data_IF_406649503701
#
_entry.id   IF_406649503701
#
_cell.length_a   1.000
_cell.length_b   1.000
_cell.length_c   1.000
_cell.angle_alpha   90.00
_cell.angle_beta   90.00
_cell.angle_gamma   90.00
#
_symmetry.space_group_name_H-M   'P 1'
#
loop_
_entity.id
_entity.type
_entity.pdbx_description
1 polymer ?
#
# COMPACT_ATOMS: atom_id res chain seq x y z
N UNK A 1 8.47 13.74 29.68
CA UNK A 1 8.10 12.60 28.86
C UNK A 1 7.18 11.92 29.65
N UNK A 2 6.09 11.74 29.92
CA UNK A 2 5.45 10.45 30.82
C UNK A 2 5.27 9.49 30.39
N UNK A 3 5.73 8.25 30.58
CA UNK A 3 5.81 6.93 30.52
C UNK A 3 3.72 6.53 30.42
N UNK A 4 3.06 6.59 29.37
CA UNK A 4 1.84 5.96 29.47
C UNK A 4 2.16 4.41 30.13
N UNK A 5 1.76 4.47 31.01
CA UNK A 5 1.78 2.62 31.96
C UNK A 5 1.12 2.09 30.77
N UNK A 6 1.95 0.25 31.09
CA UNK A 6 1.29 -0.34 30.22
C UNK A 6 0.04 -0.83 30.68
N UNK A 7 -0.07 -0.43 32.24
CA UNK A 7 -1.27 -1.15 33.32
C UNK A 7 -2.23 0.09 32.78
N UNK A 8 -2.60 1.35 32.46
CA UNK A 8 -3.58 2.00 31.24
C UNK A 8 -3.77 1.22 30.34
N UNK A 9 -3.29 0.34 29.26
CA UNK A 9 -3.25 0.18 28.14
C UNK A 9 -4.24 -1.09 28.48
N UNK A 10 -3.82 -1.78 29.32
CA UNK A 10 -4.66 -2.72 29.70
C UNK A 10 -5.94 -2.47 29.98
N UNK A 11 -6.34 -1.80 30.95
CA UNK A 11 -7.64 -1.33 31.75
C UNK A 11 -8.34 -1.03 30.48
N UNK A 12 -7.58 0.07 29.26
CA UNK A 12 -8.44 0.47 27.78
C UNK A 12 -8.92 -0.63 27.20
N UNK A 13 -7.95 -1.94 27.34
CA UNK A 13 -8.34 -3.07 26.26
C UNK A 13 -9.66 -3.69 27.49
N UNK A 14 -9.52 -3.63 28.49
CA UNK A 14 -10.39 -4.59 29.47
C UNK A 14 -11.84 -3.97 29.18
N UNK A 15 -11.56 -2.80 29.37
CA UNK A 15 -13.01 -2.03 29.27
C UNK A 15 -14.07 -2.32 28.27
N UNK A 16 -12.88 -1.74 26.64
CA UNK A 16 -13.46 -2.18 25.62
C UNK A 16 -13.94 -3.70 25.36
N UNK A 17 -13.31 -4.47 25.87
CA UNK A 17 -13.68 -5.76 25.89
C UNK A 17 -15.09 -5.87 26.52
N UNK A 18 -15.11 -5.67 28.00
CA UNK A 18 -16.18 -5.63 28.60
C UNK A 18 -17.60 -4.98 27.82
N UNK A 19 -17.28 -3.97 27.37
CA UNK A 19 -18.50 -2.46 26.83
C UNK A 19 -19.08 -3.67 25.31
N UNK A 20 -18.41 -4.30 24.58
CA UNK A 20 -18.24 -5.49 23.61
C UNK A 20 -18.88 -6.50 24.07
N UNK A 21 -18.70 -6.97 24.96
CA UNK A 21 -19.39 -8.33 25.59
C UNK A 21 -20.73 -7.97 25.85
N UNK A 22 -21.17 -6.88 26.85
CA UNK A 22 -22.37 -6.26 27.48
C UNK A 22 -23.06 -6.09 25.73
N UNK A 23 -22.96 -5.72 24.85
CA UNK A 23 -23.16 -5.14 23.83
C UNK A 23 -23.80 -7.05 22.52
N UNK A 24 -23.08 -7.80 23.33
CA UNK A 24 -23.22 -8.92 22.26
C UNK A 24 -24.52 -9.64 22.87
N UNK A 25 -25.38 -10.07 22.01
CA UNK A 25 -27.10 -11.02 22.22
C UNK A 25 -26.64 -12.02 22.93
N UNK A 26 -28.13 -11.99 23.99
CA UNK A 26 -27.47 -13.04 25.03
C UNK A 26 -27.81 -14.27 24.12
N UNK A 27 -26.94 -15.31 24.59
CA UNK A 27 -26.94 -16.70 23.52
C UNK A 27 -28.33 -17.68 24.25
N UNK A 28 -29.22 -17.39 25.15
CA UNK A 28 -30.44 -17.68 25.31
C UNK A 28 -31.36 -16.98 24.00
N UNK A 29 -31.47 -15.86 23.78
CA UNK A 29 -32.26 -15.38 22.91
C UNK A 29 -32.46 -15.72 21.51
N UNK A 30 -30.55 -16.01 21.73
CA UNK A 30 -30.66 -16.79 20.03
C UNK A 30 -31.26 -18.09 20.42
N UNK A 31 -30.71 -18.83 21.04
CA UNK A 31 -31.23 -20.78 21.03
C UNK A 31 -33.27 -20.20 21.07
N UNK A 32 -34.32 -19.27 21.33
CA UNK A 32 -35.04 -19.58 21.49
C UNK A 32 -35.75 -18.63 20.34
N UNK A 33 -35.13 -18.35 19.42
CA UNK A 33 -35.23 -17.98 18.16
C UNK A 33 -35.41 -18.94 17.22
N UNK A 34 -34.52 -19.48 17.53
CA UNK A 34 -33.91 -20.63 16.70
C UNK A 34 -35.10 -22.11 16.94
N UNK A 35 -35.59 -22.09 18.11
CA UNK A 35 -36.53 -23.24 19.11
C UNK A 35 -38.61 -22.64 18.56
N UNK A 36 -38.34 -21.27 17.95
CA UNK A 36 -39.55 -21.33 17.50
C UNK A 36 -40.17 -21.22 16.27
N UNK A 37 -38.91 -21.55 15.38
CA UNK A 37 -39.04 -21.70 13.72
C UNK A 37 -39.67 -23.23 13.38
N UNK A 38 -41.22 -22.76 13.06
CA UNK A 38 -41.81 -24.30 12.59
C UNK A 38 -40.93 -25.52 12.12
N UNK A 39 -41.15 -26.44 12.16
CA UNK A 39 -40.53 -27.73 11.73
C UNK A 39 -41.27 -27.88 10.06
N UNK A 40 -40.15 -27.53 9.46
CA UNK A 40 -40.77 -27.45 7.62
C UNK A 40 -38.85 -27.15 7.39
N UNK A 41 -38.39 -28.85 7.34
CA UNK A 41 -37.13 -29.13 6.80
C UNK A 41 -36.20 -28.49 6.95
N UNK A 42 -35.26 -29.74 7.78
CA UNK A 42 -34.08 -29.18 8.39
C UNK A 42 -32.56 -29.45 7.31
N UNK A 43 -33.37 -29.21 5.90
CA UNK A 43 -32.07 -29.75 5.04
C UNK A 43 -31.30 -28.20 5.16
N UNK A 44 -31.92 -27.19 4.69
CA UNK A 44 -31.73 -25.97 3.72
C UNK A 44 -31.08 -25.06 5.02
N UNK A 45 -31.42 -25.01 6.28
CA UNK A 45 -30.84 -24.57 7.14
C UNK A 45 -29.43 -24.85 7.59
N UNK A 46 -29.21 -26.06 7.66
CA UNK A 46 -27.65 -26.84 8.27
C UNK A 46 -26.82 -26.37 6.81
N UNK A 47 -27.26 -26.56 5.54
CA UNK A 47 -26.68 -26.48 4.48
C UNK A 47 -26.09 -25.03 4.68
N UNK A 48 -27.13 -23.98 4.74
CA UNK A 48 -26.62 -22.47 4.77
C UNK A 48 -25.30 -22.38 5.70
N UNK A 49 -25.65 -22.70 7.10
CA UNK A 49 -24.11 -22.99 8.08
C UNK A 49 -22.86 -23.81 7.42
N UNK A 50 -23.19 -24.51 6.96
CA UNK A 50 -22.05 -25.34 6.73
C UNK A 50 -21.74 -24.85 4.93
N UNK A 51 -22.59 -23.74 4.31
CA UNK A 51 -21.76 -23.24 3.36
C UNK A 51 -20.96 -22.10 3.33
N UNK A 52 -21.43 -20.99 4.79
CA UNK A 52 -20.80 -20.31 5.10
C UNK A 52 -19.97 -20.69 5.63
N UNK A 53 -19.62 -21.88 6.70
CA UNK A 53 -18.07 -22.13 6.83
C UNK A 53 -17.67 -22.97 6.24
N UNK A 54 -17.53 -23.75 4.95
CA UNK A 54 -17.03 -23.96 4.12
C UNK A 54 -16.88 -22.78 2.73
N UNK A 55 -17.44 -21.73 2.86
CA UNK A 55 -16.57 -20.37 1.93
C UNK A 55 -15.72 -19.96 3.11
N UNK A 56 -16.00 -20.11 4.22
CA UNK A 56 -15.04 -19.76 5.01
C UNK A 56 -13.48 -20.37 4.85
N UNK A 57 -13.64 -22.14 4.79
CA UNK A 57 -12.53 -22.76 5.16
C UNK A 57 -11.98 -23.07 3.54
N UNK A 58 -12.91 -22.68 2.39
CA UNK A 58 -12.86 -23.26 1.03
C UNK A 58 -12.22 -22.18 0.03
N UNK A 59 -13.12 -20.88 0.43
CA UNK A 59 -12.81 -19.89 0.23
C UNK A 59 -10.91 -18.90 0.11
N UNK A 60 -10.38 -19.46 1.45
CA UNK A 60 -8.96 -19.16 1.68
C UNK A 60 -8.00 -20.29 0.69
N UNK A 61 -8.44 -21.21 0.57
CA UNK A 61 -7.07 -22.51 -0.36
C UNK A 61 -7.74 -21.91 -1.91
N UNK A 62 -8.89 -21.79 -2.10
CA UNK A 62 -9.64 -21.44 -3.76
C UNK A 62 -9.24 -20.27 -3.58
N UNK A 63 -9.03 -19.45 -3.27
CA UNK A 63 -8.63 -17.74 -2.93
C UNK A 63 -7.14 -17.79 -3.43
N UNK A 64 -6.05 -18.64 -2.86
CA UNK A 64 -5.08 -18.61 -3.11
C UNK A 64 -4.58 -19.22 -4.28
N UNK A 65 -5.57 -20.85 -4.49
CA UNK A 65 -5.69 -21.47 -6.11
C UNK A 65 -5.88 -20.40 -7.43
N UNK A 66 -6.52 -19.57 -7.24
CA UNK A 66 -7.08 -18.83 -8.55
C UNK A 66 -6.42 -17.49 -8.56
N UNK A 67 -6.01 -17.29 -7.28
CA UNK A 67 -3.96 -16.60 -7.51
C UNK A 67 -3.30 -17.09 -8.66
N UNK A 68 -3.27 -18.18 -8.85
CA UNK A 68 -2.52 -18.91 -9.34
C UNK A 68 -2.73 -19.05 -10.99
N UNK A 69 -3.62 -18.44 -11.07
CA UNK A 69 -4.03 -18.08 -12.89
C UNK A 69 -2.97 -17.04 -13.15
N UNK A 70 -1.87 -17.21 -13.89
CA UNK A 70 -1.11 -16.01 -13.94
C UNK A 70 -1.62 -14.73 -14.62
N UNK A 71 -1.53 -13.95 -14.13
CA UNK A 71 -1.81 -12.68 -14.53
C UNK A 71 -0.73 -12.85 -15.98
N UNK A 72 -1.15 -12.18 -16.60
CA UNK A 72 -0.39 -11.41 -18.34
C UNK A 72 0.55 -11.02 -17.33
N UNK A 73 1.90 -11.69 -18.27
CA UNK A 73 3.40 -11.98 -17.15
C UNK A 73 3.04 -9.87 -16.66
N UNK A 74 3.37 -9.99 -15.23
CA UNK A 74 3.99 -8.53 -14.94
C UNK A 74 4.95 -8.17 -15.83
N UNK A 75 5.26 -7.14 -16.20
CA UNK A 75 6.15 -6.64 -16.64
C UNK A 75 7.78 -6.61 -16.02
N UNK A 76 8.96 -7.68 -16.57
CA UNK A 76 9.73 -7.79 -15.55
C UNK A 76 10.80 -6.75 -15.23
N UNK A 77 10.70 -5.18 -15.87
CA UNK A 77 11.19 -4.43 -15.64
C UNK A 77 10.33 -3.16 -15.05
N UNK A 78 11.51 -2.06 -14.67
CA UNK A 78 10.73 -0.89 -13.57
C UNK A 78 10.28 0.48 -14.23
N UNK A 79 10.06 -0.21 -16.27
CA UNK A 79 9.32 0.94 -16.93
C UNK A 79 7.83 0.45 -17.04
N UNK A 80 7.29 0.28 -16.39
CA UNK A 80 6.19 -0.48 -16.44
C UNK A 80 4.80 -0.09 -16.05
N UNK A 81 4.67 0.72 -15.04
CA UNK A 81 3.47 1.02 -14.80
C UNK A 81 2.95 2.50 -14.97
N UNK A 82 1.92 2.18 -15.77
CA UNK A 82 1.12 3.16 -16.12
C UNK A 82 -0.11 3.73 -14.98
N UNK A 83 0.45 4.62 -14.57
CA UNK A 83 -0.88 5.52 -13.52
C UNK A 83 -2.28 6.02 -14.59
N UNK A 84 -2.83 5.12 -14.35
CA UNK A 84 -4.27 5.90 -15.38
C UNK A 84 -4.78 6.82 -15.07
N UNK A 85 -4.67 7.67 -13.85
CA UNK A 85 -5.76 8.83 -13.53
C UNK A 85 -4.75 9.77 -12.74
N UNK A 86 -4.89 11.05 -13.31
CA UNK A 86 -4.45 12.07 -12.48
C UNK A 86 -5.70 13.45 -12.24
N UNK A 87 -5.79 14.51 -11.22
CA UNK A 87 -6.18 15.29 -11.63
C UNK A 87 -6.53 16.17 -12.75
N UNK A 88 -7.35 16.54 -13.21
CA UNK A 88 -7.13 18.08 -14.20
C UNK A 88 -6.86 19.47 -13.36
N UNK A 89 -7.45 19.14 -12.18
CA UNK A 89 -7.14 20.61 -11.15
C UNK A 89 -6.58 20.03 -10.14
N UNK A 90 -5.96 20.80 -9.49
CA UNK A 90 -5.66 21.02 -7.65
C UNK A 90 -5.93 22.57 -7.36
N UNK A 91 -5.42 22.85 -6.17
CA UNK A 91 -5.35 24.34 -5.39
C UNK A 91 -3.84 24.89 -5.91
N UNK A 92 -3.82 25.75 -5.78
CA UNK A 92 -2.82 26.58 -6.18
C UNK A 92 -1.44 25.89 -5.22
N UNK A 93 -0.20 25.96 -5.96
CA UNK A 93 0.60 25.50 -5.03
C UNK A 93 1.01 24.14 -4.97
N UNK A 94 -0.08 22.98 -5.30
CA UNK A 94 0.21 21.66 -5.27
C UNK A 94 1.64 21.43 -6.16
N UNK A 95 2.43 20.17 -6.16
CA UNK A 95 3.20 19.72 -6.86
C UNK A 95 3.07 18.38 -6.89
N UNK A 96 3.44 17.85 -7.95
CA UNK A 96 3.57 16.43 -7.69
C UNK A 96 5.07 15.68 -6.61
N UNK A 97 5.24 14.87 -6.21
CA UNK A 97 6.11 14.47 -5.18
C UNK A 97 6.33 12.98 -5.32
N UNK A 98 5.23 11.98 -5.80
CA UNK A 98 5.70 10.83 -5.34
C UNK A 98 4.72 10.25 -6.31
N UNK A 99 4.98 8.46 -6.71
CA UNK A 99 4.46 8.12 -7.57
C UNK A 99 4.50 6.21 -7.35
N UNK A 100 3.59 5.56 -6.81
CA UNK A 100 4.09 4.55 -6.56
C UNK A 100 3.09 3.31 -7.34
N UNK A 101 3.83 2.54 -7.90
CA UNK A 101 2.96 1.41 -8.66
C UNK A 101 3.30 0.08 -7.90
N UNK A 102 2.78 -0.89 -7.97
CA UNK A 102 2.60 -2.16 -7.32
C UNK A 102 1.97 -3.24 -8.43
N UNK A 103 2.58 -4.18 -8.09
CA UNK A 103 2.17 -5.54 -9.46
C UNK A 103 0.50 -5.78 -9.02
N UNK A 104 -0.14 -5.55 -10.41
CA UNK A 104 -1.69 -6.20 -10.35
C UNK A 104 -1.85 -6.93 -9.66
N UNK A 105 -3.17 -7.07 -8.49
CA UNK A 105 -4.15 -5.77 -8.73
C UNK A 105 -4.04 -5.15 -7.63
N UNK A 106 -3.03 -4.94 -7.06
CA UNK A 106 -2.45 -3.84 -5.90
C UNK A 106 -2.27 -2.17 -6.13
N UNK A 107 -2.55 -1.64 -5.36
CA UNK A 107 -3.20 -0.39 -5.75
C UNK A 107 -1.99 0.38 -5.86
N UNK A 108 -2.17 1.64 -6.67
CA UNK A 108 -1.33 2.66 -7.70
C UNK A 108 -1.71 4.06 -6.48
N UNK A 109 -0.32 4.45 -6.77
CA UNK A 109 -0.30 5.98 -5.55
C UNK A 109 0.18 7.63 -6.31
N UNK A 110 -0.38 8.35 -6.30
CA UNK A 110 0.07 9.20 -6.58
C UNK A 110 -0.10 10.46 -5.69
N UNK A 111 1.06 11.29 -5.05
CA UNK A 111 0.71 12.64 -4.17
C UNK A 111 1.14 13.52 -4.49
N UNK A 112 0.44 14.80 -4.09
CA UNK A 112 0.64 16.28 -3.86
C UNK A 112 1.18 16.78 -2.99
N UNK A 113 1.72 17.49 -2.82
CA UNK A 113 1.79 18.23 -1.73
C UNK A 113 1.55 20.07 -2.29
N UNK A 114 1.82 20.77 -1.24
CA UNK A 114 1.65 22.46 -0.72
C UNK A 114 2.80 22.83 -0.52
N UNK A 115 3.77 21.92 0.34
CA UNK A 115 4.45 22.09 1.43
C UNK A 115 4.07 21.31 2.62
N UNK A 116 4.30 22.06 3.66
CA UNK A 116 4.16 21.46 4.93
C UNK A 116 3.00 20.94 5.45
N UNK A 117 2.02 21.51 5.15
CA UNK A 117 0.37 21.93 5.66
C UNK A 117 -0.41 20.66 5.01
N UNK A 118 -0.33 20.95 4.00
CA UNK A 118 -1.60 20.30 2.70
C UNK A 118 -0.93 18.91 1.95
N UNK A 119 -1.53 18.07 1.74
CA UNK A 119 -0.90 16.69 1.14
C UNK A 119 -2.82 15.89 0.38
N UNK A 120 -2.42 15.90 -0.97
CA UNK A 120 -3.10 15.10 -1.81
C UNK A 120 -2.84 13.76 -2.36
N UNK A 121 -3.90 13.06 -1.91
CA UNK A 121 -3.39 11.07 -2.04
C UNK A 121 -3.79 10.69 -3.10
N UNK A 122 -3.93 10.71 -4.52
CA UNK A 122 -4.61 9.61 -5.12
C UNK A 122 -3.94 8.00 -5.27
N UNK A 123 -5.08 7.23 -4.57
CA UNK A 123 -4.86 6.14 -4.71
C UNK A 123 -6.10 5.28 -6.59
N UNK A 124 -5.73 4.81 -6.94
CA UNK A 124 -6.22 4.16 -7.92
C UNK A 124 -5.86 2.09 -7.85
N UNK A 125 -7.27 1.72 -7.48
CA UNK A 125 -7.22 0.32 -7.36
C UNK A 125 -7.74 -0.42 -8.22
N UNK A 126 -7.22 -1.57 -9.46
CA UNK A 126 -7.76 -2.02 -10.57
C UNK A 126 -8.74 -2.44 -9.40
N UNK A 127 -10.34 -2.91 -10.21
CA UNK A 127 -11.19 -4.17 -9.93
C UNK A 127 -11.47 -4.92 -10.21
N UNK A 128 -11.31 -6.20 -9.43
CA UNK A 128 -11.08 -7.61 -10.05
C UNK A 128 -12.74 -7.78 -10.18
N UNK A 129 -12.89 -8.55 -11.39
CA UNK A 129 -14.71 -8.98 -11.94
C UNK A 129 -14.61 -9.88 -11.03
N UNK A 130 -14.02 -10.28 -10.02
CA UNK A 130 -14.29 -11.56 -8.79
C UNK A 130 -14.94 -10.99 -7.75
N UNK A 131 -14.64 -9.56 -7.94
CA UNK A 131 -15.48 -8.54 -6.59
C UNK A 131 -16.65 -8.28 -6.98
N UNK A 132 -17.77 -8.40 -7.79
CA UNK A 132 -19.21 -7.79 -8.33
C UNK A 132 -18.68 -6.74 -8.65
N UNK A 133 -20.24 -5.92 -8.69
CA UNK A 133 -20.09 -4.04 -9.04
C UNK A 133 -19.87 -3.35 -7.34
N UNK A 134 -19.27 -2.65 -7.28
CA UNK A 134 -18.67 -2.22 -6.08
C UNK A 134 -20.21 -1.22 -5.63
N UNK A 135 -21.35 -1.71 -4.73
CA UNK A 135 -22.54 -0.77 -4.50
C UNK A 135 -22.20 -0.41 -3.18
N UNK A 136 -22.05 0.75 -3.19
CA UNK A 136 -21.85 1.82 -2.08
C UNK A 136 -23.24 1.66 -1.29
N UNK A 137 -23.32 1.41 -0.36
CA UNK A 137 -24.82 1.12 0.25
C UNK A 137 -25.27 3.25 0.41
N UNK A 138 -26.29 3.39 0.60
CA UNK A 138 -26.77 4.74 0.92
C UNK A 138 -26.07 5.48 2.19
N UNK A 139 -25.91 6.27 2.20
CA UNK A 139 -25.11 6.44 3.28
C UNK A 139 -25.22 8.37 3.56
N UNK A 140 -25.24 8.96 4.56
CA UNK A 140 -25.08 10.34 5.02
C UNK A 140 -24.03 11.01 3.89
N UNK A 141 -23.11 10.27 4.09
CA UNK A 141 -22.05 10.84 3.43
C UNK A 141 -21.86 10.84 2.10
N UNK A 142 -22.75 10.69 0.96
CA UNK A 142 -22.59 10.72 -0.17
C UNK A 142 -21.90 11.72 -1.22
N UNK A 143 -21.78 11.49 -2.09
CA UNK A 143 -21.27 12.25 -3.46
C UNK A 143 -21.48 11.81 -4.67
N UNK A 144 -21.70 12.54 -5.67
CA UNK A 144 -22.17 12.24 -7.09
C UNK A 144 -20.55 12.79 -7.81
N UNK A 145 -19.63 12.09 -8.51
CA UNK A 145 -19.31 12.25 -9.30
C UNK A 145 -19.36 11.35 -10.39
N UNK A 146 -19.57 12.38 -11.76
CA UNK A 146 -19.95 12.27 -13.17
C UNK A 146 -21.14 11.32 -12.90
N UNK A 147 -21.80 11.21 -12.28
CA UNK A 147 -23.43 10.92 -12.49
C UNK A 147 -22.81 9.20 -11.45
N UNK A 148 -22.09 9.15 -11.82
CA UNK A 148 -21.82 7.97 -10.21
C UNK A 148 -21.99 8.05 -8.36
N UNK A 149 -22.39 7.23 -8.08
CA UNK A 149 -22.44 7.68 -6.52
C UNK A 149 -20.92 7.31 -5.83
N UNK A 150 -20.71 8.07 -5.21
CA UNK A 150 -19.03 7.73 -4.26
C UNK A 150 -19.49 8.01 -2.70
N UNK A 151 -18.37 7.89 -1.99
CA UNK A 151 -18.46 8.26 -0.48
C UNK A 151 -17.51 9.19 0.35
N UNK A 152 -18.10 10.01 1.17
CA UNK A 152 -16.98 10.82 1.70
C UNK A 152 -17.08 9.91 3.13
N UNK A 153 -15.49 9.73 3.54
CA UNK A 153 -15.30 9.51 5.25
C UNK A 153 -13.96 10.05 5.45
N UNK A 154 -14.09 10.69 6.82
CA UNK A 154 -13.26 11.00 7.70
C UNK A 154 -12.40 10.24 8.24
N UNK A 155 -11.11 10.19 8.11
CA UNK A 155 -10.28 9.30 8.44
C UNK A 155 -9.28 9.60 8.82
N UNK A 156 -8.10 8.99 9.41
CA UNK A 156 -7.08 9.36 11.12
C UNK A 156 -6.83 10.70 10.88
N UNK A 157 -7.34 12.00 12.06
CA UNK A 157 -7.01 12.99 12.26
C UNK A 157 -8.29 13.45 11.89
N UNK A 158 -7.39 14.74 10.76
CA UNK A 158 -8.12 15.73 9.67
C UNK A 158 -8.38 15.31 8.85
N UNK A 159 -7.83 14.01 8.28
CA UNK A 159 -7.85 13.45 6.42
C UNK A 159 -9.21 13.36 6.36
N UNK A 160 -9.56 13.88 5.04
CA UNK A 160 -11.05 13.22 4.47
C UNK A 160 -10.18 12.37 3.19
N UNK A 161 -11.35 11.51 3.04
CA UNK A 161 -10.99 10.67 2.09
C UNK A 161 -12.52 10.61 1.39
N UNK A 162 -12.53 10.38 -0.14
CA UNK A 162 -13.57 10.41 -0.93
C UNK A 162 -12.96 8.83 -1.93
N UNK A 163 -14.00 8.21 -1.93
CA UNK A 163 -14.12 7.11 -2.89
C UNK A 163 -14.73 6.88 -3.59
N UNK A 164 -14.77 6.70 -5.05
CA UNK A 164 -15.93 6.39 -6.10
C UNK A 164 -15.19 5.40 -7.65
N UNK A 165 -15.89 5.47 -8.10
CA UNK A 165 -15.38 4.69 -9.50
C UNK A 165 -15.68 5.26 -10.88
N UNK A 166 -14.63 5.77 -11.28
CA UNK A 166 -14.75 6.41 -12.41
C UNK A 166 -15.25 5.75 -13.78
N UNK A 167 -15.33 4.60 -13.38
CA UNK A 167 -15.58 3.66 -14.30
C UNK A 167 -15.51 1.98 -13.52
N UNK A 168 -15.63 0.83 -14.55
CA UNK A 168 -15.91 -0.22 -14.11
C UNK A 168 -14.52 -0.83 -13.80
N UNK A 169 -13.92 -0.97 -14.07
CA UNK A 169 -12.31 -1.29 -14.20
C UNK A 169 -11.60 -0.57 -12.84
N UNK A 170 -11.37 0.30 -12.08
CA UNK A 170 -11.20 1.18 -11.42
C UNK A 170 -12.01 1.63 -10.14
N UNK A 171 -11.55 1.54 -8.38
CA UNK A 171 -12.05 2.34 -7.76
C UNK A 171 -10.77 3.34 -7.87
N UNK A 172 -11.08 4.72 -6.94
CA UNK A 172 -10.27 6.08 -6.85
C UNK A 172 -10.33 6.33 -5.32
N UNK A 173 -9.73 6.42 -5.09
CA UNK A 173 -9.70 7.05 -3.45
C UNK A 173 -8.45 8.09 -3.43
N UNK A 174 -9.58 9.50 -2.83
CA UNK A 174 -8.59 10.32 -3.19
C UNK A 174 -8.98 11.11 -1.46
N UNK A 175 -7.21 10.89 -0.65
CA UNK A 175 -7.64 11.52 0.97
C UNK A 175 -6.67 12.80 0.53
N UNK A 176 -6.88 13.46 1.60
CA UNK A 176 -7.32 15.43 1.51
C UNK A 176 -6.13 15.15 2.97
N UNK A 177 -5.00 15.72 3.24
CA UNK A 177 -4.51 16.23 5.05
C UNK A 177 -4.38 17.52 5.00
N UNK A 178 -4.80 18.45 6.08
CA UNK A 178 -4.44 19.11 5.95
C UNK A 178 -5.07 20.56 5.02
N UNK A 179 -6.10 20.38 4.12
CA UNK A 179 -6.87 21.53 2.92
C UNK A 179 -7.71 21.67 3.96
N UNK A 180 -7.78 22.90 3.67
CA UNK A 180 -9.15 23.61 4.21
C UNK A 180 -10.52 23.25 3.46
N UNK A 181 -11.67 23.26 3.85
CA UNK A 181 -12.65 22.76 2.90
C UNK A 181 -12.40 21.51 2.17
N UNK A 182 -11.87 20.20 2.56
CA UNK A 182 -11.61 19.48 2.04
C UNK A 182 -12.60 18.51 1.14
N UNK A 183 -13.99 18.30 1.80
CA UNK A 183 -14.78 17.94 0.72
C UNK A 183 -15.25 18.52 -0.41
N UNK A 184 -15.50 19.89 -0.03
CA UNK A 184 -15.23 20.94 -1.64
C UNK A 184 -14.66 20.72 -2.51
N UNK A 185 -13.39 20.80 -2.05
CA UNK A 185 -12.31 20.80 -2.79
C UNK A 185 -11.73 19.44 -2.95
N UNK A 186 -12.27 17.98 -2.89
CA UNK A 186 -12.15 16.72 -2.84
C UNK A 186 -13.05 16.95 -4.03
N UNK A 187 -14.24 17.32 -3.68
CA UNK A 187 -15.28 16.91 -4.85
C UNK A 187 -14.89 17.81 -6.36
N UNK A 188 -14.31 18.74 -6.37
CA UNK A 188 -14.35 19.26 -7.80
C UNK A 188 -12.52 19.04 -8.20
N UNK A 189 -11.86 18.25 -7.25
CA UNK A 189 -11.00 17.29 -8.01
C UNK A 189 -11.29 15.92 -8.64
N UNK A 190 -12.51 15.13 -7.70
CA UNK A 190 -13.12 14.16 -8.47
C UNK A 190 -13.71 14.51 -9.69
N UNK A 191 -13.88 15.49 -9.70
CA UNK A 191 -15.14 15.84 -10.93
C UNK A 191 -14.06 16.91 -11.95
N UNK A 192 -12.54 17.39 -11.70
CA UNK A 192 -12.24 17.17 -12.58
C UNK A 192 -10.57 16.30 -12.96
N UNK A 193 -11.57 15.03 -12.40
CA UNK A 193 -10.36 13.99 -12.83
C UNK A 193 -10.26 13.26 -14.05
N UNK A 194 -9.46 13.08 -14.81
CA UNK A 194 -8.73 12.43 -15.81
C UNK A 194 -8.25 11.61 -16.39
N UNK A 195 -8.12 10.49 -17.20
CA UNK A 195 -7.51 9.50 -17.34
C UNK A 195 -5.76 9.96 -17.82
N UNK A 196 -4.54 8.77 -17.16
CA UNK A 196 -3.87 9.56 -18.00
C UNK A 196 -2.91 8.52 -18.67
N UNK A 197 -2.76 8.48 -19.56
CA UNK A 197 -2.10 6.76 -20.45
C UNK A 197 -0.83 7.28 -20.59
N UNK A 198 -0.31 8.16 -20.07
CA UNK A 198 1.21 8.71 -20.60
C UNK A 198 1.74 8.84 -18.56
N UNK A 199 1.48 8.92 -17.88
CA UNK A 199 2.41 8.96 -16.59
C UNK A 199 2.56 7.45 -16.25
N UNK A 200 4.05 7.56 -15.94
CA UNK A 200 4.64 6.03 -16.05
C UNK A 200 5.45 6.41 -14.44
N UNK A 201 5.48 5.09 -14.03
CA UNK A 201 6.41 5.01 -12.68
C UNK A 201 7.97 4.59 -13.08
N UNK A 202 8.72 5.23 -13.79
CA UNK A 202 10.06 4.82 -13.61
C UNK A 202 11.18 5.34 -12.74
N UNK A 203 11.83 4.01 -12.45
CA UNK A 203 13.03 4.21 -11.13
C UNK A 203 14.31 4.11 -11.76
N UNK A 204 15.35 4.52 -11.03
CA UNK A 204 16.61 4.69 -11.34
C UNK A 204 17.09 3.06 -10.97
N UNK A 205 16.49 2.10 -10.37
CA UNK A 205 16.80 0.99 -10.10
C UNK A 205 15.92 0.05 -10.92
N UNK A 206 16.88 -1.21 -11.13
CA UNK A 206 16.35 -2.46 -11.76
C UNK A 206 17.14 -3.45 -10.77
N UNK A 207 16.18 -4.54 -10.79
CA UNK A 207 16.42 -6.16 -10.19
C UNK A 207 17.45 -6.57 -11.53
N UNK A 208 18.89 -7.12 -11.54
CA UNK A 208 19.39 -8.02 -12.48
C UNK A 208 19.10 -9.36 -12.10
N UNK A 209 18.46 -9.52 -10.97
CA UNK A 209 18.22 -11.06 -10.56
C UNK A 209 17.66 -10.92 -9.11
N UNK A 210 16.39 -11.83 -8.91
CA UNK A 210 16.28 -11.72 -7.81
C UNK A 210 16.31 -13.70 -7.69
N UNK A 211 16.48 -13.72 -6.71
CA UNK A 211 16.58 -15.64 -6.13
C UNK A 211 14.91 -16.16 -6.31
N UNK A 212 15.54 -17.60 -6.59
CA UNK A 212 13.85 -18.25 -6.33
C UNK A 212 12.57 -18.24 -5.76
N UNK A 213 11.77 -17.66 -5.98
CA UNK A 213 10.74 -17.51 -5.20
C UNK A 213 10.14 -15.91 -4.62
N UNK A 214 11.08 -14.68 -5.63
CA UNK A 214 11.08 -13.73 -5.04
C UNK A 214 10.77 -13.32 -6.33
N UNK A 215 9.32 -12.07 -6.43
CA UNK A 215 9.79 -11.42 -7.88
C UNK A 215 9.21 -9.58 -7.18
N UNK A 216 9.35 -9.04 -8.52
CA UNK A 216 9.08 -7.52 -8.35
C UNK A 216 7.59 -7.13 -8.12
N UNK A 217 7.02 -6.40 -6.90
CA UNK A 217 6.33 -5.97 -6.50
C UNK A 217 5.43 -4.55 -6.38
N UNK A 218 6.79 -3.80 -6.45
CA UNK A 218 6.34 -2.72 -6.59
C UNK A 218 7.96 -1.76 -6.87
N UNK A 219 7.37 -0.04 -8.00
CA UNK A 219 8.02 0.39 -7.33
C UNK A 219 7.81 1.92 -6.84
N UNK A 220 8.83 2.56 -6.35
CA UNK A 220 8.27 4.16 -5.67
C UNK A 220 9.27 4.86 -6.38
N UNK A 221 8.44 5.60 -6.58
CA UNK A 221 9.52 6.88 -6.88
C UNK A 221 9.00 8.37 -5.93
N UNK A 222 10.04 8.81 -5.58
CA UNK A 222 9.75 10.02 -4.33
C UNK A 222 10.84 11.22 -4.12
N UNK A 223 10.41 12.53 -3.87
CA UNK A 223 11.48 13.48 -3.44
C UNK A 223 11.81 13.29 -1.82
N UNK A 224 13.35 13.60 -2.18
CA UNK A 224 14.02 13.88 -0.75
C UNK A 224 14.41 15.12 -0.47
N UNK A 225 14.91 15.76 0.88
CA UNK A 225 15.55 17.06 0.87
C UNK A 225 16.75 16.67 0.07
N UNK A 226 17.51 15.45 -0.14
CA UNK A 226 18.81 15.24 -1.31
C UNK A 226 18.57 15.28 -2.90
N UNK A 227 17.36 14.89 -3.21
CA UNK A 227 16.76 14.80 -4.58
C UNK A 227 15.75 13.86 -4.69
N UNK A 228 15.48 13.55 -5.94
CA UNK A 228 14.91 12.01 -6.38
C UNK A 228 15.45 10.84 -5.62
N UNK A 229 14.65 10.10 -5.45
CA UNK A 229 15.06 8.72 -4.41
C UNK A 229 13.78 7.71 -5.28
N UNK A 230 14.64 6.52 -5.32
CA UNK A 230 13.46 5.14 -6.26
C UNK A 230 13.87 3.84 -5.22
N UNK A 231 12.73 3.37 -5.07
CA UNK A 231 12.28 2.03 -4.41
C UNK A 231 11.86 1.02 -5.47
N UNK A 232 12.28 -0.09 -5.30
CA UNK A 232 12.10 -1.55 -5.64
C UNK A 232 11.55 -2.32 -4.79
N UNK A 233 10.79 -3.02 -4.81
CA UNK A 233 9.89 -3.80 -3.68
C UNK A 233 10.27 -5.14 -4.29
N UNK A 234 10.60 -6.18 -3.62
CA UNK A 234 10.10 -7.66 -4.06
C UNK A 234 9.07 -8.33 -2.70
N UNK A 235 8.26 -8.94 -3.46
CA UNK A 235 7.61 -10.22 -2.67
C UNK A 235 7.68 -11.49 -3.06
N UNK A 236 7.40 -12.42 -1.93
CA UNK A 236 6.98 -13.79 -2.67
C UNK A 236 6.37 -13.89 -4.02
N UNK A 237 6.85 -15.00 -4.74
CA UNK A 237 5.97 -15.00 -6.28
C UNK A 237 4.76 -15.85 -5.39
N UNK A 238 3.96 -15.09 -6.85
CA UNK A 238 2.71 -15.40 -6.64
C UNK A 238 1.55 -14.23 -5.05
N UNK A 239 2.56 -13.75 -4.52
CA UNK A 239 2.06 -12.85 -3.61
C UNK A 239 2.68 -11.32 -3.57
N UNK A 240 1.83 -10.84 -4.92
CA UNK A 240 1.86 -9.58 -4.58
C UNK A 240 1.40 -8.57 -4.21
N UNK A 241 0.57 -8.46 -3.21
CA UNK A 241 0.33 -7.78 -2.72
C UNK A 241 0.76 -8.10 -1.23
N UNK A 242 1.27 -8.94 -0.87
CA UNK A 242 1.76 -8.97 0.09
C UNK A 242 2.87 -8.12 0.66
N UNK A 243 3.31 -8.16 1.94
CA UNK A 243 4.46 -6.90 2.74
C UNK A 243 5.95 -7.30 1.58
N UNK A 244 6.76 -6.25 1.15
CA UNK A 244 7.83 -7.01 0.34
C UNK A 244 8.52 -7.24 1.36
N UNK A 245 9.57 -8.46 1.06
CA UNK A 245 10.40 -9.13 1.45
C UNK A 245 11.57 -8.78 1.63
N UNK A 246 12.18 -8.18 0.24
CA UNK A 246 12.98 -7.36 0.14
C UNK A 246 13.10 -6.05 -0.92
N UNK A 247 13.81 -5.14 0.00
CA UNK A 247 13.48 -3.48 -0.62
C UNK A 247 14.74 -3.17 -0.91
N UNK A 248 14.92 -2.49 -2.70
CA UNK A 248 16.55 -1.82 -3.10
C UNK A 248 16.13 -0.30 -2.83
N UNK A 249 16.23 0.42 -2.40
CA UNK A 249 16.33 1.70 -2.58
C UNK A 249 17.68 2.54 -2.73
N UNK A 250 17.52 3.64 -3.85
CA UNK A 250 18.51 4.57 -4.15
C UNK A 250 18.58 6.21 -3.60
N UNK A 251 19.24 6.85 -2.41
CA UNK A 251 18.79 7.94 -2.02
C UNK A 251 20.45 8.67 -2.05
N UNK A 252 20.09 10.08 -1.58
CA UNK A 252 21.35 10.84 -1.24
C UNK A 252 21.58 10.47 0.03
N UNK A 253 20.95 10.26 0.83
CA UNK A 253 20.94 10.08 2.66
C UNK A 253 21.78 8.60 2.69
N UNK A 254 23.00 8.92 3.29
CA UNK A 254 23.34 7.29 4.01
C UNK A 254 22.59 6.55 5.40
N UNK A 255 22.43 5.47 4.93
CA UNK A 255 21.35 4.59 5.80
C UNK A 255 21.78 4.77 7.09
N UNK A 256 20.77 5.35 8.09
CA UNK A 256 20.85 5.02 9.42
C UNK A 256 21.16 3.77 10.08
N UNK A 257 22.18 3.84 10.82
CA UNK A 257 22.67 2.72 11.36
C UNK A 257 21.85 2.19 13.12
N UNK A 258 21.01 3.47 13.45
CA UNK A 258 20.69 2.77 14.84
C UNK A 258 21.97 2.85 15.85
N UNK A 259 21.65 1.82 16.49
CA UNK A 259 22.66 1.10 17.46
C UNK A 259 23.63 0.09 16.91
N UNK A 260 23.23 -0.30 15.54
CA UNK A 260 24.15 -1.51 14.84
C UNK A 260 25.28 -0.70 14.90
N UNK A 261 26.15 -1.67 14.91
CA UNK A 261 27.71 -1.47 14.73
C UNK A 261 27.60 -2.14 13.48
N UNK A 262 28.25 -1.33 12.30
CA UNK A 262 28.21 -1.71 10.66
C UNK A 262 29.27 -2.68 10.56
N UNK A 263 28.80 -3.65 9.60
CA UNK A 263 29.99 -4.76 9.40
C UNK A 263 30.96 -4.60 8.40
N UNK A 264 32.13 -3.98 7.65
CA UNK A 264 32.41 -3.71 6.39
C UNK A 264 32.05 -4.60 5.39
N UNK A 265 32.20 -5.00 4.36
CA UNK A 265 31.92 -5.63 3.11
C UNK A 265 32.50 -4.98 2.25
N UNK A 266 32.79 -5.40 0.95
CA UNK A 266 32.58 -5.17 -0.52
C UNK A 266 31.51 -5.52 -0.75
N UNK A 267 31.29 -4.71 -1.85
CA UNK A 267 29.34 -4.46 -2.57
C UNK A 267 29.85 -3.97 -3.98
N UNK A 268 29.18 -4.50 -4.81
CA UNK A 268 30.07 -4.11 -6.34
C UNK A 268 31.44 -3.89 -6.62
N UNK A 269 32.62 -4.24 -5.76
CA UNK A 269 33.57 -3.79 -6.03
C UNK A 269 34.34 -3.02 -4.96
N UNK A 270 32.83 -2.37 -4.21
CA UNK A 270 33.14 -0.83 -3.58
C UNK A 270 33.21 -1.02 -1.94
N UNK A 271 33.62 -0.28 -1.36
CA UNK A 271 33.31 -0.32 -0.03
C UNK A 271 32.14 -0.09 1.12
N UNK A 272 31.48 -1.30 0.97
CA UNK A 272 30.36 -1.11 1.80
C UNK A 272 29.88 -1.68 3.46
N UNK A 273 29.03 -1.87 3.81
CA UNK A 273 28.35 -2.43 4.84
C UNK A 273 27.15 -3.06 5.01
N UNK A 274 27.16 -4.16 6.03
CA UNK A 274 26.19 -4.41 6.14
C UNK A 274 25.48 -4.19 7.64
N UNK A 275 24.47 -4.02 7.81
CA UNK A 275 23.63 -3.94 9.48
C UNK A 275 23.09 -4.92 9.50
N UNK A 276 23.14 -5.50 10.67
CA UNK A 276 22.53 -6.95 11.03
C UNK A 276 20.92 -6.40 11.55
N UNK A 277 20.42 -7.35 11.82
CA UNK A 277 18.58 -7.25 12.48
C UNK A 277 19.10 -6.77 13.01
N UNK A 278 18.20 -5.55 13.89
CA UNK A 278 17.85 -4.52 15.01
C UNK A 278 16.70 -4.62 15.57
N UNK A 279 16.60 -4.38 17.01
CA UNK A 279 15.26 -4.46 17.71
C UNK A 279 15.30 -3.17 17.80
N UNK A 280 14.41 -2.06 17.05
CA UNK A 280 14.63 -0.48 17.58
C UNK A 280 13.23 -0.01 18.18
N UNK A 281 13.31 1.02 18.04
CA UNK A 281 12.35 1.69 19.11
C UNK A 281 10.60 1.79 18.71
N UNK A 282 10.56 1.42 17.19
CA UNK A 282 9.29 0.91 16.01
C UNK A 282 9.12 -0.41 15.72
N UNK A 283 10.16 -1.24 16.54
CA UNK A 283 10.16 -3.08 16.35
C UNK A 283 11.13 -3.32 15.37
N UNK A 284 11.06 -4.45 14.90
CA UNK A 284 12.08 -4.78 14.40
C UNK A 284 12.79 -4.45 12.74
N UNK A 285 13.49 -4.24 12.98
CA UNK A 285 14.16 -3.21 11.82
C UNK A 285 14.97 -4.47 10.74
N UNK A 286 14.77 -4.12 9.59
CA UNK A 286 15.08 -5.42 8.47
C UNK A 286 17.08 -5.31 8.56
N UNK A 287 17.73 -6.98 8.27
CA UNK A 287 18.96 -6.71 7.75
C UNK A 287 19.02 -6.33 6.19
N UNK A 288 20.21 -5.23 6.57
CA UNK A 288 20.19 -4.14 5.42
C UNK A 288 22.04 -4.20 4.70
N UNK A 289 22.15 -4.60 3.91
CA UNK A 289 23.23 -4.23 2.72
C UNK A 289 23.25 -2.74 2.66
N UNK A 290 24.47 -2.05 2.83
CA UNK A 290 24.72 -0.53 1.61
C UNK A 290 25.90 -0.15 1.21
N UNK A 291 26.29 0.69 0.31
CA UNK A 291 27.19 0.75 -0.59
C UNK A 291 26.82 2.31 -0.92
N UNK A 292 27.85 2.74 -1.16
CA UNK A 292 27.48 3.91 -1.84
C UNK A 292 28.23 4.03 -3.18
N UNK A 293 27.59 4.37 -3.86
CA UNK A 293 27.13 4.18 -5.75
C UNK A 293 27.70 5.65 -5.52
N UNK A 294 28.11 5.58 -7.85
CA UNK A 294 28.09 7.06 -8.52
C UNK A 294 27.26 8.15 -8.08
N UNK A 295 27.92 9.66 -7.72
CA UNK A 295 26.99 10.13 -7.89
C UNK A 295 26.64 10.46 -6.17
N UNK A 296 27.56 10.01 -5.60
CA UNK A 296 27.39 9.97 -3.83
C UNK A 296 25.98 9.59 -2.97
N UNK A 297 25.80 8.79 -3.76
CA UNK A 297 24.08 8.47 -3.28
C UNK A 297 24.40 7.07 -2.98
N UNK A 298 23.30 6.11 -2.23
CA UNK A 298 23.30 5.26 -1.07
C UNK A 298 22.53 4.30 -1.89
N UNK A 299 23.08 3.10 -2.51
CA UNK A 299 22.19 1.63 -2.96
C UNK A 299 21.74 1.08 -1.86
N UNK A 300 21.11 0.73 -1.08
CA UNK A 300 20.75 0.03 0.26
C UNK A 300 19.21 -1.30 -0.04
N UNK A 301 19.98 -2.30 0.07
CA UNK A 301 19.42 -3.93 -0.38
C UNK A 301 18.86 -4.42 1.26
N UNK A 302 17.35 -3.99 1.87
CA UNK A 302 17.07 -4.22 2.96
C UNK A 302 15.76 -5.40 2.73
N UNK A 303 15.66 -6.26 4.08
CA UNK A 303 15.00 -7.48 3.57
C UNK A 303 14.68 -8.38 5.61
N UNK A 304 14.14 -9.56 5.48
CA UNK A 304 13.95 -10.25 5.89
C UNK A 304 14.62 -11.75 5.81
N UNK A 305 16.12 -11.41 4.92
CA UNK A 305 16.77 -12.39 3.91
C UNK A 305 18.39 -11.84 4.81
N UNK A 306 19.19 -13.44 4.93
CA UNK A 306 20.42 -13.60 5.12
C UNK A 306 21.15 -12.72 4.65
N UNK A 307 22.36 -12.45 5.10
CA UNK A 307 23.37 -10.87 4.33
C UNK A 307 23.54 -11.87 3.21
N UNK A 308 24.45 -12.86 3.17
CA UNK A 308 24.90 -13.46 2.19
C UNK A 308 23.90 -13.26 0.46
N UNK A 309 22.90 -13.88 0.60
CA UNK A 309 21.22 -13.28 -0.20
C UNK A 309 20.52 -11.64 -0.50
N UNK A 310 20.73 -10.75 0.50
CA UNK A 310 20.92 -9.78 0.80
C UNK A 310 22.30 -8.72 -0.25
N UNK A 311 23.45 -8.99 0.25
CA UNK A 311 24.24 -8.69 -0.77
C UNK A 311 24.79 -9.70 -2.28
N UNK A 312 23.95 -10.67 -2.55
CA UNK A 312 23.87 -11.01 -3.76
C UNK A 312 22.69 -10.19 -5.00
N UNK A 313 21.70 -10.01 -4.07
CA UNK A 313 20.66 -9.14 -4.84
C UNK A 313 21.30 -7.76 -4.79
N UNK A 314 22.10 -6.92 -3.89
CA UNK A 314 22.95 -5.85 -4.05
C UNK A 314 24.17 -5.68 -5.06
N UNK A 315 24.78 -6.80 -5.09
CA UNK A 315 25.96 -6.68 -6.18
C UNK A 315 24.93 -6.82 -7.73
N UNK A 316 23.29 -7.60 -8.08
CA UNK A 316 22.94 -7.95 -9.44
C UNK A 316 22.21 -6.02 -9.45
N UNK A 317 21.84 -4.98 -8.47
CA UNK A 317 21.11 -4.06 -8.91
C UNK A 317 21.50 -3.43 -10.41
N UNK A 318 20.83 -3.34 -10.99
CA UNK A 318 21.32 -2.10 -12.27
C UNK A 318 20.79 -1.27 -11.98
N UNK A 319 21.76 0.15 -12.07
CA UNK A 319 21.45 1.61 -11.99
C UNK A 319 21.12 1.62 -13.33
N UNK A 320 19.95 2.41 -13.89
CA UNK A 320 19.32 2.85 -14.97
C UNK A 320 19.25 4.60 -14.86
N UNK A 321 18.90 5.25 -16.05
CA UNK A 321 18.35 6.48 -15.90
C UNK A 321 17.14 6.73 -15.86
N UNK A 322 16.66 7.22 -14.69
CA UNK A 322 15.38 7.59 -13.96
C UNK A 322 14.45 8.84 -15.17
N UNK A 323 13.33 9.07 -14.79
CA UNK A 323 12.78 10.41 -15.17
C UNK A 323 11.85 10.86 -14.00
N UNK A 324 12.30 12.02 -13.67
CA UNK A 324 12.18 13.00 -12.59
C UNK A 324 11.80 13.92 -13.27
N UNK A 325 11.08 14.24 -14.78
CA UNK A 325 11.05 15.47 -14.70
C UNK A 325 9.53 15.69 -14.69
N UNK A 326 8.66 15.37 -13.93
CA UNK A 326 7.58 15.21 -13.49
C UNK A 326 7.70 16.03 -12.40
N UNK A 327 8.35 15.61 -11.35
CA UNK A 327 8.67 16.13 -9.74
C UNK A 327 8.47 18.05 -9.62
N UNK A 328 7.81 18.18 -8.63
CA UNK A 328 7.48 19.98 -8.37
C UNK A 328 7.27 20.07 -9.79
N UNK A 329 5.96 19.52 -10.26
CA UNK A 329 5.12 20.15 -11.40
C UNK A 329 3.93 19.93 -10.46
N UNK A 330 2.99 21.21 -11.37
CA UNK A 330 1.54 21.10 -11.15
C UNK A 330 0.96 19.72 -12.03
N UNK A 331 -0.13 19.71 -11.75
CA UNK A 331 -1.06 18.70 -12.91
C UNK A 331 -1.20 19.00 -14.55
N UNK A 332 -0.23 18.69 -15.58
CA UNK A 332 -0.35 19.00 -16.64
C UNK A 332 -1.30 18.81 -17.40
#
# INVERSE_FOLDING_TARGET
MTRLSDEHTEDLIRESLEHLATRAPDGAEIRDTLAQRPRSRPTMALALVAAAVAIIALGVPLGLRAYTAVPPASPRNADWAVLPYKPGWLPDGFKELNRRAKAYPAPQTRTWSSGATGQIQLTTTPLDDRRGPWTIAPAPNQIIVHGRVGMVAEVYGDATMLTWTPDDTYLLSLTLFGIKDPRDVGQRIADEMVRDGRARVSGELRFGGLPAGLELSGVHTYMTAGGGATELEATLAGQPTAAPVVTASLRAERPDSGDAVPVPLKVRGADGFYLPKQTGRLGVEDETVAVQVEGGRWLTVSGKRDQATLLGIANGVQLIPGDYSWFGKPPE
#
